data_IF_401370436726
#
_entry.id   IF_401370436726
#
_cell.length_a   1.000
_cell.length_b   1.000
_cell.length_c   1.000
_cell.angle_alpha   90.00
_cell.angle_beta   90.00
_cell.angle_gamma   90.00
#
_symmetry.space_group_name_H-M   'P 1'
#
loop_
_entity.id
_entity.type
_entity.pdbx_description
1 polymer ?
#
# COMPACT_ATOMS: atom_id res chain seq x y z
N UNK A 1 0.97 -11.69 -21.36
CA UNK A 1 -0.11 -11.36 -21.37
C UNK A 1 -1.07 -11.55 -20.33
N UNK A 2 -1.12 -12.68 -19.49
CA UNK A 2 -2.13 -12.97 -18.63
C UNK A 2 -2.27 -11.86 -17.51
N UNK A 3 -0.72 -11.47 -17.03
CA UNK A 3 -0.58 -10.25 -15.90
C UNK A 3 -1.37 -8.98 -16.53
N UNK A 4 -1.12 -8.74 -17.48
CA UNK A 4 -1.38 -7.32 -17.60
C UNK A 4 -2.89 -7.24 -18.42
N UNK A 5 -3.97 -8.90 -18.80
CA UNK A 5 -5.62 -8.84 -19.07
C UNK A 5 -5.60 -8.62 -17.19
N UNK A 6 -4.66 -9.25 -16.19
CA UNK A 6 -5.27 -9.28 -15.00
C UNK A 6 -5.41 -8.30 -14.13
N UNK A 7 -4.15 -6.88 -14.41
CA UNK A 7 -4.30 -5.75 -14.13
C UNK A 7 -5.51 -4.63 -14.95
N UNK A 8 -5.80 -5.01 -15.97
CA UNK A 8 -6.85 -3.91 -16.69
C UNK A 8 -8.25 -4.75 -16.07
N UNK A 9 -8.24 -5.74 -15.83
CA UNK A 9 -9.71 -6.56 -15.07
C UNK A 9 -9.93 -6.32 -13.87
N UNK A 10 -8.73 -5.89 -13.26
CA UNK A 10 -9.05 -5.42 -11.50
C UNK A 10 -9.16 -3.85 -11.76
N UNK A 11 -8.50 -3.09 -12.48
CA UNK A 11 -8.67 -1.89 -12.75
C UNK A 11 -10.13 -1.76 -12.68
N UNK A 12 -10.73 -2.35 -13.87
CA UNK A 12 -12.05 -2.13 -14.44
C UNK A 12 -13.19 -2.63 -12.95
N UNK A 13 -12.88 -4.13 -12.30
CA UNK A 13 -13.48 -4.58 -11.39
C UNK A 13 -13.42 -2.90 -10.16
N UNK A 14 -12.32 -2.08 -9.54
CA UNK A 14 -12.11 -1.13 -8.92
C UNK A 14 -13.48 -0.28 -9.45
N UNK A 15 -13.17 0.35 -10.54
CA UNK A 15 -14.21 1.33 -11.01
C UNK A 15 -15.70 0.98 -10.97
N UNK A 16 -15.62 0.02 -11.35
CA UNK A 16 -17.54 -1.18 -11.32
C UNK A 16 -17.93 -0.89 -9.87
N UNK A 17 -17.48 -1.22 -9.21
CA UNK A 17 -17.35 -1.04 -7.18
C UNK A 17 -17.82 0.13 -7.02
N UNK A 18 -16.87 1.05 -7.23
CA UNK A 18 -17.18 2.38 -6.72
C UNK A 18 -18.46 3.15 -7.31
N UNK A 19 -18.54 2.85 -8.96
CA UNK A 19 -19.86 3.32 -9.28
C UNK A 19 -21.20 2.96 -9.16
N UNK A 20 -21.21 1.48 -8.46
CA UNK A 20 -22.44 0.78 -8.16
C UNK A 20 -22.82 1.20 -6.95
N UNK A 21 -23.98 1.86 -6.58
CA UNK A 21 -25.06 2.34 -5.71
C UNK A 21 -25.70 1.61 -5.25
N UNK A 22 -25.89 0.15 -5.29
CA UNK A 22 -26.84 -0.65 -4.87
C UNK A 22 -26.15 -1.75 -3.55
N UNK A 23 -26.39 -1.84 -2.51
CA UNK A 23 -25.91 -2.42 -1.22
C UNK A 23 -26.18 -3.66 -2.08
N UNK A 24 -27.01 -4.54 -2.67
CA UNK A 24 -27.68 -5.97 -2.43
C UNK A 24 -26.48 -6.61 -3.40
N UNK A 25 -26.05 -5.80 -4.48
CA UNK A 25 -24.81 -6.17 -5.37
C UNK A 25 -23.65 -6.62 -4.70
N UNK A 26 -23.23 -5.95 -3.57
CA UNK A 26 -22.02 -5.79 -3.12
C UNK A 26 -22.47 -7.54 -1.69
N UNK A 27 -23.64 -7.50 -1.18
CA UNK A 27 -23.23 -8.53 -0.30
C UNK A 27 -23.57 -10.14 -1.24
N UNK A 28 -23.94 -10.01 -2.78
CA UNK A 28 -23.42 -11.37 -3.66
C UNK A 28 -22.23 -11.16 -3.79
N UNK A 29 -21.09 -9.92 -4.16
CA UNK A 29 -19.84 -9.91 -4.67
C UNK A 29 -18.93 -10.50 -3.79
N UNK A 30 -19.41 -10.20 -2.56
CA UNK A 30 -18.41 -10.77 -1.28
C UNK A 30 -18.35 -12.14 -1.44
N UNK A 31 -19.12 -12.78 -1.07
CA UNK A 31 -19.32 -14.34 -0.68
C UNK A 31 -18.22 -14.74 -2.42
N UNK A 32 -18.32 -13.86 -3.31
CA UNK A 32 -17.76 -14.37 -4.87
C UNK A 32 -16.13 -14.11 -4.72
N UNK A 33 -15.90 -13.05 -4.04
CA UNK A 33 -14.60 -12.53 -4.05
C UNK A 33 -13.82 -13.35 -2.63
N UNK A 34 -14.73 -13.95 -1.82
CA UNK A 34 -14.22 -14.70 -0.87
C UNK A 34 -14.10 -16.58 -1.23
N UNK A 35 -14.96 -16.71 -1.86
CA UNK A 35 -14.49 -18.21 -2.96
C UNK A 35 -13.36 -18.28 -3.95
N UNK A 36 -13.04 -16.98 -4.46
CA UNK A 36 -12.15 -16.74 -5.49
C UNK A 36 -10.85 -16.52 -4.67
N UNK A 37 -10.71 -16.26 -3.38
CA UNK A 37 -9.56 -16.31 -2.77
C UNK A 37 -9.20 -17.92 -2.39
N UNK A 38 -9.64 -18.90 -2.37
CA UNK A 38 -9.14 -20.13 -2.64
C UNK A 38 -8.11 -20.64 -1.11
N UNK A 39 -6.97 -19.96 -1.80
CA UNK A 39 -6.03 -19.71 -0.59
C UNK A 39 -6.37 -19.11 0.25
N UNK A 40 -6.54 -19.62 1.98
CA UNK A 40 -6.14 -18.89 3.11
C UNK A 40 -7.53 -17.60 3.04
N UNK A 41 -9.03 -17.92 3.00
CA UNK A 41 -9.63 -17.01 2.89
C UNK A 41 -9.82 -16.13 4.05
N UNK A 42 -9.86 -16.56 5.44
CA UNK A 42 -9.99 -16.21 6.59
C UNK A 42 -8.72 -15.26 7.11
N UNK A 43 -7.40 -15.88 6.57
CA UNK A 43 -6.32 -14.53 6.63
C UNK A 43 -6.41 -13.25 5.73
N UNK A 44 -6.98 -13.58 4.98
CA UNK A 44 -7.39 -12.04 3.60
C UNK A 44 -8.77 -11.10 4.34
N UNK A 45 -9.64 -11.84 4.71
CA UNK A 45 -10.53 -11.67 6.13
C UNK A 45 -10.16 -10.62 6.62
N UNK A 46 -9.34 -10.90 7.70
CA UNK A 46 -8.81 -10.83 8.92
C UNK A 46 -8.13 -9.43 8.70
N UNK A 47 -7.03 -9.88 7.26
CA UNK A 47 -6.03 -8.56 7.16
C UNK A 47 -7.35 -7.13 6.71
N UNK A 48 -8.19 -7.74 5.81
CA UNK A 48 -8.91 -6.41 5.16
C UNK A 48 -9.55 -5.97 6.42
N UNK A 49 -10.67 -6.78 7.10
CA UNK A 49 -11.35 -6.32 8.32
C UNK A 49 -10.14 -5.59 8.99
N UNK A 50 -9.05 -5.61 9.64
CA UNK A 50 -7.46 -4.59 10.66
C UNK A 50 -7.50 -3.52 10.06
N UNK A 51 -7.42 -3.63 8.25
CA UNK A 51 -7.27 -2.13 7.17
C UNK A 51 -8.41 -1.41 7.53
N UNK A 52 -9.29 -1.85 7.16
CA UNK A 52 -10.62 -0.77 7.04
C UNK A 52 -11.22 -0.86 8.14
N UNK A 53 -11.11 -1.32 9.41
CA UNK A 53 -12.08 -0.96 10.85
C UNK A 53 -11.35 0.64 11.07
N UNK A 54 -10.31 1.39 10.55
CA UNK A 54 -10.07 2.56 11.80
C UNK A 54 -10.38 3.41 10.90
N UNK A 55 -10.59 3.52 9.39
CA UNK A 55 -11.02 4.21 8.59
C UNK A 55 -12.52 4.14 8.52
N UNK A 56 -13.08 3.11 8.51
CA UNK A 56 -14.47 3.12 8.60
C UNK A 56 -15.35 3.13 9.61
N UNK A 57 -14.44 3.26 10.76
CA UNK A 57 -15.06 4.05 12.39
C UNK A 57 -15.25 5.14 12.41
N UNK A 58 -14.21 5.87 12.06
CA UNK A 58 -13.88 7.47 11.58
C UNK A 58 -15.41 7.99 10.64
N UNK A 59 -15.08 8.14 9.33
CA UNK A 59 -16.36 7.99 8.80
C UNK A 59 -17.90 7.38 8.93
N UNK A 60 -17.92 6.28 10.04
CA UNK A 60 -19.26 5.81 10.70
C UNK A 60 -19.17 6.78 11.36
N UNK A 61 -18.27 7.37 12.31
CA UNK A 61 -18.95 7.68 13.64
C UNK A 61 -19.53 9.61 12.78
N UNK A 62 -18.38 9.72 11.38
CA UNK A 62 -18.58 11.56 11.46
C UNK A 62 -19.46 11.32 10.76
N UNK A 63 -20.20 10.40 9.96
CA UNK A 63 -21.89 10.31 9.32
C UNK A 63 -22.89 10.10 10.66
N UNK A 64 -22.51 9.62 11.78
CA UNK A 64 -23.77 9.88 12.67
C UNK A 64 -24.23 10.87 13.18
N UNK A 65 -22.60 11.76 13.33
CA UNK A 65 -22.64 12.84 14.46
C UNK A 65 -23.51 14.01 13.71
N UNK A 66 -23.65 13.81 12.08
CA UNK A 66 -23.69 14.59 11.07
C UNK A 66 -25.43 14.41 11.21
N UNK A 67 -26.02 13.02 10.70
CA UNK A 67 -27.29 12.57 10.89
C UNK A 67 -28.07 12.89 11.88
N UNK A 68 -27.28 12.67 12.99
CA UNK A 68 -27.82 13.24 14.21
C UNK A 68 -28.54 14.40 14.56
N UNK A 69 -27.85 15.22 13.63
CA UNK A 69 -27.86 16.65 13.80
C UNK A 69 -29.08 17.10 11.87
N UNK A 70 -29.00 16.43 11.84
CA UNK A 70 -30.12 16.96 10.51
C UNK A 70 -31.01 15.92 10.36
N UNK A 71 -31.37 15.28 11.52
CA UNK A 71 -32.74 14.20 11.58
C UNK A 71 -33.23 13.40 10.10
N UNK A 72 -31.89 13.04 9.49
CA UNK A 72 -32.26 12.71 8.08
C UNK A 72 -31.30 11.20 8.34
N UNK A 73 -31.43 10.21 9.14
CA UNK A 73 -31.03 8.68 9.21
C UNK A 73 -31.34 7.70 8.08
N UNK A 74 -30.07 7.60 7.34
CA UNK A 74 -30.11 6.50 6.22
C UNK A 74 -29.53 5.19 6.22
N UNK A 75 -30.28 4.19 7.03
CA UNK A 75 -28.55 3.25 7.18
C UNK A 75 -28.67 2.22 5.98
N UNK A 76 -29.05 2.69 4.67
CA UNK A 76 -28.89 1.94 3.79
C UNK A 76 -27.70 2.62 3.48
N UNK A 77 -27.41 4.11 3.47
CA UNK A 77 -26.26 4.42 3.16
C UNK A 77 -24.70 4.31 3.67
N UNK A 78 -25.18 4.20 5.02
CA UNK A 78 -24.24 3.67 5.81
C UNK A 78 -23.70 1.88 5.64
N UNK A 79 -24.66 1.23 5.39
CA UNK A 79 -24.18 -0.20 5.10
C UNK A 79 -23.53 0.04 3.72
N UNK A 80 -23.71 0.70 2.71
CA UNK A 80 -23.56 0.74 1.32
C UNK A 80 -22.24 1.09 1.72
N UNK A 81 -21.90 1.94 2.26
CA UNK A 81 -20.33 2.54 2.39
C UNK A 81 -18.91 1.82 2.87
N UNK A 82 -20.03 1.02 4.31
CA UNK A 82 -18.64 0.06 4.93
C UNK A 82 -18.38 -1.38 4.11
N UNK A 83 -19.92 -1.74 3.22
CA UNK A 83 -19.36 -2.33 2.07
C UNK A 83 -18.43 -2.75 1.17
N UNK A 84 -19.21 -1.10 0.66
CA UNK A 84 -18.00 -0.86 -0.71
C UNK A 84 -16.45 -0.52 -0.53
N UNK A 85 -15.72 0.05 0.71
CA UNK A 85 -14.43 0.16 1.49
C UNK A 85 -14.23 -1.30 1.50
N UNK A 86 -15.25 -2.35 2.17
CA UNK A 86 -14.26 -3.30 2.45
C UNK A 86 -14.04 -4.71 1.26
N UNK A 87 -15.17 -4.02 0.44
CA UNK A 87 -15.07 -5.20 -1.36
C UNK A 87 -14.14 -4.84 -2.06
N UNK A 88 -13.71 -3.28 -2.11
CA UNK A 88 -12.52 -2.77 -3.04
C UNK A 88 -11.14 -3.49 -2.13
N UNK A 89 -11.12 -2.90 -0.87
CA UNK A 89 -10.11 -3.55 -0.42
C UNK A 89 -9.71 -4.97 -0.42
N UNK A 90 -11.06 -5.43 -0.25
CA UNK A 90 -10.45 -7.10 -0.27
C UNK A 90 -9.58 -7.68 -1.61
N UNK A 91 -10.77 -6.97 -2.94
CA UNK A 91 -10.10 -6.81 -4.29
C UNK A 91 -8.57 -6.60 -3.98
N UNK A 92 -8.18 -5.23 -3.91
CA UNK A 92 -7.13 -4.89 -3.72
C UNK A 92 -6.18 -6.44 -3.17
N UNK A 93 -6.58 -6.50 -2.08
CA UNK A 93 -5.37 -7.70 -1.03
C UNK A 93 -5.18 -8.87 -1.77
N UNK A 94 -6.13 -9.40 -2.31
CA UNK A 94 -6.67 -10.67 -3.36
C UNK A 94 -5.92 -10.61 -4.57
N UNK A 95 -5.46 -9.38 -5.30
CA UNK A 95 -4.39 -9.09 -6.54
C UNK A 95 -3.50 -8.91 -5.95
N UNK A 96 -2.51 -8.92 -5.00
CA UNK A 96 -1.50 -8.08 -4.34
C UNK A 96 -1.18 -9.56 -3.97
N UNK A 97 -2.09 -10.74 -3.72
CA UNK A 97 -1.92 -12.32 -3.32
C UNK A 97 -1.10 -13.12 -3.93
N UNK A 98 -2.22 -13.32 -5.47
CA UNK A 98 -1.59 -13.65 -6.38
C UNK A 98 -0.74 -13.32 -7.47
N UNK A 99 -1.14 -12.32 -8.02
CA UNK A 99 0.10 -11.45 -8.84
C UNK A 99 1.11 -11.21 -8.15
N UNK A 100 2.42 -11.16 -8.92
CA UNK A 100 3.49 -10.96 -9.05
C UNK A 100 3.88 -9.41 -9.52
N UNK A 101 3.81 -8.32 -8.70
CA UNK A 101 3.77 -6.44 -8.88
C UNK A 101 4.51 -6.60 -9.86
N UNK A 102 6.43 -7.20 -10.09
CA UNK A 102 7.18 -6.94 -11.30
C UNK A 102 6.82 -7.52 -12.53
N UNK A 103 6.04 -8.46 -12.88
CA UNK A 103 5.58 -9.20 -13.79
C UNK A 103 4.23 -8.32 -14.19
N UNK A 104 3.54 -7.57 -13.41
CA UNK A 104 2.23 -6.90 -13.94
C UNK A 104 2.94 -5.40 -14.47
N UNK A 105 4.25 -4.93 -14.03
CA UNK A 105 4.27 -3.55 -14.61
C UNK A 105 5.44 -3.97 -15.71
N UNK A 106 5.56 -4.93 -16.52
CA UNK A 106 6.26 -5.28 -17.54
C UNK A 106 6.10 -5.07 -19.07
N UNK A 107 5.10 -4.07 -18.89
CA UNK A 107 4.52 -3.41 -19.94
C UNK A 107 5.76 -2.34 -20.15
N UNK A 108 6.45 -1.68 -19.34
CA UNK A 108 7.39 -0.83 -19.58
C UNK A 108 8.56 -1.03 -18.82
N UNK A 109 9.68 -1.05 -20.22
CA UNK A 109 10.86 -1.24 -19.39
C UNK A 109 11.33 0.05 -18.35
N UNK A 110 11.20 0.98 -18.24
CA UNK A 110 11.28 2.42 -17.94
C UNK A 110 10.59 2.05 -16.56
N UNK A 111 9.20 1.38 -16.43
CA UNK A 111 8.55 1.05 -14.92
C UNK A 111 9.18 -0.08 -14.09
N UNK A 112 9.31 -1.08 -14.96
CA UNK A 112 10.16 -2.70 -14.32
C UNK A 112 11.14 -1.91 -14.33
N UNK A 113 12.04 -1.23 -14.40
CA UNK A 113 13.92 -0.54 -14.16
C UNK A 113 13.50 0.23 -13.07
N UNK A 114 12.72 1.09 -12.96
CA UNK A 114 12.32 1.98 -11.71
C UNK A 114 11.95 1.20 -10.22
N UNK A 115 10.64 0.07 -10.89
CA UNK A 115 10.44 -0.73 -9.93
C UNK A 115 11.40 -1.21 -9.11
N UNK A 116 12.48 -2.12 -10.10
CA UNK A 116 13.71 -3.24 -9.32
C UNK A 116 14.64 -2.00 -8.85
N UNK A 117 14.92 -0.69 -8.80
CA UNK A 117 15.72 0.11 -8.48
C UNK A 117 14.98 0.71 -7.42
N UNK A 118 14.38 0.66 -7.23
CA UNK A 118 13.74 1.26 -5.94
C UNK A 118 13.47 -0.21 -4.59
N UNK A 119 13.34 -1.25 -5.11
CA UNK A 119 13.27 -2.37 -4.44
C UNK A 119 14.48 -2.52 -3.79
N UNK A 120 15.82 -2.29 -4.77
CA UNK A 120 17.16 -2.73 -4.43
C UNK A 120 16.97 -1.58 -3.14
N UNK A 121 16.82 -0.56 -3.48
CA UNK A 121 17.22 0.86 -2.55
C UNK A 121 16.81 0.63 -1.08
N UNK A 122 15.26 0.07 -1.22
CA UNK A 122 14.51 0.00 0.15
C UNK A 122 15.41 -1.39 0.92
N UNK A 123 15.47 -2.21 0.23
CA UNK A 123 16.40 -3.68 0.82
C UNK A 123 17.43 -2.84 1.62
N UNK A 124 18.31 -1.99 0.84
CA UNK A 124 19.54 -1.35 1.44
C UNK A 124 19.08 -0.28 2.56
N UNK A 125 18.26 0.60 2.39
CA UNK A 125 17.71 1.62 3.74
C UNK A 125 17.11 0.57 4.71
N UNK A 126 16.55 -0.30 4.24
CA UNK A 126 16.02 -1.55 5.95
C UNK A 126 17.32 -1.54 6.46
N UNK A 127 18.38 -2.10 5.82
CA UNK A 127 19.58 -2.71 6.56
C UNK A 127 20.59 -1.66 7.08
N UNK A 128 20.63 -0.49 6.48
CA UNK A 128 21.07 0.94 7.21
C UNK A 128 20.35 1.21 8.22
N UNK A 129 18.84 1.38 8.51
CA UNK A 129 17.71 1.76 9.58
C UNK A 129 18.10 1.12 10.37
N UNK A 130 18.44 -0.54 10.59
CA UNK A 130 18.40 -1.39 12.07
C UNK A 130 19.64 -1.00 12.35
N UNK A 131 20.71 -1.03 11.59
CA UNK A 131 22.04 -0.77 11.57
C UNK A 131 22.07 0.78 12.85
N UNK A 132 21.56 1.61 12.09
CA UNK A 132 21.16 2.85 13.17
C UNK A 132 20.74 2.65 14.33
N UNK A 133 19.44 1.81 14.40
CA UNK A 133 18.73 1.93 15.38
C UNK A 133 19.62 0.78 16.23
N UNK A 134 20.40 -0.47 15.99
CA UNK A 134 21.56 -1.10 16.67
C UNK A 134 22.52 -0.11 17.28
N UNK A 135 23.62 1.04 16.04
CA UNK A 135 24.26 1.72 16.89
C UNK A 135 23.55 2.74 18.22
N UNK A 136 21.96 3.22 17.64
CA UNK A 136 21.74 4.28 19.23
C UNK A 136 21.46 3.45 20.21
N UNK A 137 21.11 2.16 20.37
CA UNK A 137 20.62 1.38 21.33
C UNK A 137 22.20 1.16 21.85
N UNK A 138 23.15 0.33 21.12
CA UNK A 138 24.80 0.32 22.13
C UNK A 138 25.34 1.41 22.73
N UNK A 139 24.91 2.73 22.53
CA UNK A 139 25.54 4.44 23.22
C UNK A 139 24.36 4.23 24.04
N UNK A 140 23.26 4.05 24.19
CA UNK A 140 22.52 4.14 25.74
C UNK A 140 22.63 3.59 26.65
N UNK A 141 22.80 3.81 27.63
CA UNK A 141 22.61 3.27 29.17
C UNK A 141 21.31 2.91 29.66
N UNK A 142 20.78 3.87 29.34
CA UNK A 142 19.09 4.15 29.43
C UNK A 142 18.25 4.56 28.79
N UNK A 143 16.99 4.24 28.46
CA UNK A 143 16.06 4.13 27.71
C UNK A 143 15.73 5.65 26.79
N UNK A 144 15.95 5.66 25.90
CA UNK A 144 16.11 7.39 25.32
C UNK A 144 14.76 8.32 25.47
N UNK A 145 14.97 9.44 25.50
CA UNK A 145 13.98 10.19 26.10
C UNK A 145 13.20 10.70 24.88
N UNK A 146 11.94 11.11 24.69
CA UNK A 146 11.28 11.71 23.50
C UNK A 146 12.01 12.52 22.27
N UNK A 147 12.99 13.67 23.30
CA UNK A 147 13.99 14.33 22.14
C UNK A 147 15.32 13.48 21.43
N UNK A 148 15.70 12.93 22.51
CA UNK A 148 16.79 11.77 21.43
C UNK A 148 16.07 11.12 20.35
N UNK A 149 14.90 10.67 20.99
CA UNK A 149 14.20 10.04 19.68
C UNK A 149 14.01 10.83 18.57
N UNK A 150 13.47 12.24 18.64
CA UNK A 150 13.69 13.42 17.20
C UNK A 150 14.81 13.43 17.11
N UNK A 151 15.79 14.03 17.45
CA UNK A 151 17.12 13.64 17.07
C UNK A 151 17.93 12.66 16.71
N UNK A 152 17.30 12.03 16.79
CA UNK A 152 17.89 10.46 16.03
C UNK A 152 17.58 9.80 14.85
N UNK A 153 15.88 10.23 14.96
CA UNK A 153 15.29 9.57 13.72
C UNK A 153 15.26 11.31 12.74
N UNK A 154 15.33 12.78 13.35
CA UNK A 154 16.24 13.87 12.22
C UNK A 154 17.28 13.69 11.56
N UNK A 155 18.28 12.94 12.37
CA UNK A 155 20.05 12.52 12.12
C UNK A 155 19.87 11.41 10.40
N UNK A 156 18.87 10.62 11.18
CA UNK A 156 18.72 9.53 10.23
C UNK A 156 18.11 9.62 8.79
N UNK A 157 16.97 10.49 9.12
CA UNK A 157 16.49 11.38 7.77
C UNK A 157 17.32 11.84 6.78
N UNK A 158 17.72 12.90 7.75
CA UNK A 158 18.84 13.89 6.65
C UNK A 158 20.38 13.04 6.09
N UNK A 159 20.37 11.74 6.87
CA UNK A 159 21.13 10.90 5.82
C UNK A 159 20.93 10.20 5.06
N UNK A 160 19.84 9.73 4.84
CA UNK A 160 18.92 9.27 4.28
C UNK A 160 18.82 9.94 2.70
N UNK A 161 18.10 11.16 3.02
CA UNK A 161 18.14 12.27 1.80
C UNK A 161 19.26 12.69 0.99
N UNK A 162 20.56 12.63 1.82
CA UNK A 162 21.19 13.32 1.23
C UNK A 162 22.55 11.49 0.93
N UNK A 163 22.09 10.46 0.73
CA UNK A 163 22.57 9.45 0.59
C UNK A 163 21.50 8.95 -0.49
N UNK A 164 20.23 9.89 -1.02
CA UNK A 164 19.78 9.33 -1.97
C UNK A 164 20.52 10.46 -3.33
N UNK A 165 20.27 11.58 -2.60
CA UNK A 165 20.91 12.20 -3.88
C UNK A 165 22.16 11.95 -4.52
N UNK A 166 22.98 11.87 -3.14
CA UNK A 166 24.48 11.30 -3.80
C UNK A 166 24.63 10.18 -4.49
N UNK A 167 24.20 9.12 -4.34
CA UNK A 167 23.52 7.61 -4.80
C UNK A 167 22.78 7.49 -6.32
N UNK A 168 21.83 8.60 -6.24
CA UNK A 168 21.31 8.49 -7.89
C UNK A 168 22.35 9.17 -8.70
N UNK A 169 23.09 10.13 -8.70
CA UNK A 169 24.72 10.38 -8.97
C UNK A 169 24.97 9.50 -9.84
N UNK A 170 25.62 8.38 -8.56
CA UNK A 170 26.48 7.42 -8.58
C UNK A 170 25.81 5.99 -9.62
N UNK A 171 24.18 6.59 -9.36
CA UNK A 171 23.93 5.29 -9.86
C UNK A 171 23.80 5.56 -11.52
N UNK A 172 23.17 6.84 -12.15
CA UNK A 172 23.40 6.83 -12.92
C UNK A 172 24.72 7.52 -14.06
N UNK A 173 25.79 7.83 -13.28
CA UNK A 173 26.97 7.49 -13.95
C UNK A 173 27.34 6.24 -14.42
N UNK A 174 27.18 5.48 -13.30
CA UNK A 174 27.48 3.66 -13.10
C UNK A 174 26.82 3.37 -14.89
N UNK A 175 25.58 3.71 -14.83
CA UNK A 175 24.62 2.90 -15.75
C UNK A 175 24.64 3.55 -16.98
N UNK A 176 25.32 5.25 -17.18
CA UNK A 176 25.79 5.29 -17.95
C UNK A 176 27.27 4.83 -18.86
N UNK A 177 28.12 4.72 -18.22
CA UNK A 177 29.35 4.09 -17.98
C UNK A 177 29.09 2.22 -18.98
N UNK A 178 28.07 1.74 -18.57
CA UNK A 178 27.57 0.94 -18.87
C UNK A 178 26.50 -0.38 -20.32
N UNK A 179 26.56 1.61 -20.56
CA UNK A 179 25.85 1.71 -21.94
C UNK A 179 24.33 1.24 -21.83
N UNK A 180 23.78 1.51 -20.52
CA UNK A 180 22.54 1.44 -20.11
C UNK A 180 21.74 2.24 -21.52
N UNK A 181 21.76 3.64 -21.82
CA UNK A 181 21.30 4.96 -22.01
C UNK A 181 21.54 4.27 -23.50
N UNK A 182 22.35 4.00 -24.35
CA UNK A 182 22.16 3.44 -25.74
C UNK A 182 21.49 2.76 -26.44
N UNK A 183 20.38 2.18 -25.99
CA UNK A 183 19.09 1.51 -26.60
C UNK A 183 18.02 2.20 -26.39
N UNK A 184 17.74 3.42 -27.25
CA UNK A 184 16.72 4.07 -27.76
C UNK A 184 16.36 3.31 -29.30
#
# INVERSE_FOLDING_TARGET
>A
MIYRIALILYLLAVVTLSSIHDYRFFLFIIPLLILLSFKDPFRLIKKTFISVLPFNLVVSLSYAVISTLKDQFHYDYLLLINLRVFSITFLTFLFFSRFNIFKVFDFSRSLTFLLVLSYSQINTFRRYFYEFKLAFKSRMIVSPSKRDMYNFISSVLMFFANRSVNSSKEITQAMKSRGFFIDR
#
